data_IF_148759500263
#
_entry.id   IF_148759500263
#
_cell.length_a   1.000
_cell.length_b   1.000
_cell.length_c   1.000
_cell.angle_alpha   90.00
_cell.angle_beta   90.00
_cell.angle_gamma   90.00
#
_symmetry.space_group_name_H-M   'P 1'
#
loop_
_entity.id
_entity.type
_entity.pdbx_description
1 polymer ?
#
# COMPACT_ATOMS: atom_id res chain seq x y z
N UNK A 1 15.42 -22.27 -7.57
CA UNK A 1 16.34 -21.00 -7.46
C UNK A 1 15.80 -19.69 -7.22
N UNK A 2 16.02 -19.30 -6.15
CA UNK A 2 15.41 -18.22 -4.88
C UNK A 2 15.86 -16.47 -6.31
N UNK A 3 15.08 -16.00 -6.28
CA UNK A 3 15.15 -14.75 -6.85
C UNK A 3 16.07 -13.76 -6.91
N UNK A 4 17.03 -13.20 -7.74
CA UNK A 4 18.02 -12.12 -6.79
C UNK A 4 17.61 -10.83 -7.04
N UNK A 5 18.02 -9.95 -6.26
CA UNK A 5 18.06 -8.47 -6.57
C UNK A 5 16.56 -8.29 -5.15
N UNK A 6 15.56 -7.46 -6.40
CA UNK A 6 14.56 -6.48 -6.18
C UNK A 6 13.37 -7.72 -5.57
N UNK A 7 13.75 -8.92 -5.79
CA UNK A 7 12.55 -9.84 -5.73
C UNK A 7 12.94 -11.00 -4.55
N UNK A 8 14.27 -10.65 -3.98
CA UNK A 8 14.96 -12.13 -2.78
C UNK A 8 13.94 -11.30 -1.89
N UNK A 9 13.16 -12.11 -1.91
CA UNK A 9 12.21 -12.11 -0.29
C UNK A 9 12.72 -12.27 0.72
N UNK A 10 13.55 -13.16 1.30
CA UNK A 10 14.29 -13.88 2.44
C UNK A 10 14.94 -12.45 2.73
N UNK A 11 16.27 -11.89 1.67
CA UNK A 11 16.25 -9.99 1.99
C UNK A 11 15.83 -9.05 2.78
N UNK A 12 14.80 -9.25 1.97
CA UNK A 12 13.40 -8.27 2.12
C UNK A 12 12.51 -8.76 3.88
N UNK A 13 12.65 -9.19 3.68
CA UNK A 13 11.75 -9.62 5.62
C UNK A 13 12.96 -9.58 6.15
N UNK A 14 14.25 -10.61 6.12
CA UNK A 14 15.08 -9.88 6.95
C UNK A 14 15.61 -8.54 7.22
N UNK A 15 15.43 -7.20 6.08
CA UNK A 15 15.67 -6.39 6.42
C UNK A 15 14.54 -5.47 7.18
N UNK A 16 13.10 -5.97 6.73
CA UNK A 16 11.93 -5.69 7.75
C UNK A 16 12.22 -6.18 9.05
N UNK A 17 12.19 -7.23 9.45
CA UNK A 17 12.54 -7.59 11.22
C UNK A 17 13.32 -6.76 11.75
N UNK A 18 14.56 -6.72 11.36
CA UNK A 18 15.76 -5.68 11.61
C UNK A 18 15.29 -4.26 11.90
N UNK A 19 13.64 -3.56 11.99
CA UNK A 19 13.22 -2.39 11.96
C UNK A 19 12.58 -2.91 13.17
N UNK A 20 11.51 -4.33 12.94
CA UNK A 20 10.11 -4.21 13.82
C UNK A 20 10.58 -5.42 14.18
N UNK A 21 11.04 -5.18 15.39
CA UNK A 21 10.90 -6.39 16.69
C UNK A 21 10.02 -6.25 18.21
N UNK A 22 9.48 -5.29 18.09
CA UNK A 22 8.72 -4.55 19.15
C UNK A 22 6.86 -5.41 18.58
N UNK A 23 6.32 -6.34 19.10
CA UNK A 23 5.09 -6.25 18.93
C UNK A 23 4.17 -5.30 18.86
N UNK A 24 4.33 -4.31 19.67
CA UNK A 24 3.05 -3.15 19.66
C UNK A 24 3.27 -2.22 18.45
N UNK A 25 4.84 -2.27 17.77
CA UNK A 25 5.49 -1.65 16.77
C UNK A 25 4.66 -2.83 15.56
N UNK A 26 5.09 -3.63 15.99
CA UNK A 26 4.49 -4.66 13.91
C UNK A 26 2.80 -4.45 14.27
N UNK A 27 1.66 -4.33 15.19
CA UNK A 27 0.88 -4.24 15.39
C UNK A 27 0.20 -2.49 15.03
N UNK A 28 1.05 -1.52 15.33
CA UNK A 28 0.70 -0.58 14.95
C UNK A 28 1.05 -0.25 13.50
N UNK A 29 2.10 -1.26 12.13
CA UNK A 29 2.23 -1.19 11.21
C UNK A 29 1.35 -1.67 10.29
N UNK A 30 0.34 -2.61 11.41
CA UNK A 30 -0.30 -4.17 10.32
C UNK A 30 -1.58 -3.07 10.26
N UNK A 31 -1.87 -2.27 11.69
CA UNK A 31 -3.04 -1.50 10.80
C UNK A 31 -3.54 -0.05 10.72
N UNK A 32 -2.14 0.48 10.24
CA UNK A 32 -1.69 1.71 9.31
C UNK A 32 -1.53 1.40 8.32
N UNK A 33 -0.92 0.83 7.85
CA UNK A 33 -0.32 0.81 5.86
C UNK A 33 -1.49 0.59 5.51
N UNK A 34 -2.26 -0.30 5.75
CA UNK A 34 -3.71 -0.80 4.97
C UNK A 34 -4.56 1.17 4.56
N UNK A 35 -4.70 1.81 5.54
CA UNK A 35 -5.18 2.74 5.72
C UNK A 35 -4.18 3.75 4.79
N UNK A 36 -2.81 3.85 4.47
CA UNK A 36 -2.08 5.11 4.16
C UNK A 36 -2.31 4.67 2.83
N UNK A 37 -2.04 3.02 2.13
CA UNK A 37 -2.10 2.59 0.88
C UNK A 37 -3.73 3.36 0.10
N UNK A 38 -4.75 2.72 0.87
CA UNK A 38 -6.07 3.24 0.38
C UNK A 38 -6.51 4.75 0.24
N UNK A 39 -6.04 5.50 1.31
CA UNK A 39 -6.01 6.96 1.30
C UNK A 39 -5.28 7.63 0.18
N UNK A 40 -4.24 7.46 -0.18
CA UNK A 40 -2.69 7.52 -1.47
C UNK A 40 -3.83 7.37 -2.55
N UNK A 41 -4.62 6.23 -2.77
CA UNK A 41 -5.60 5.72 -3.93
C UNK A 41 -6.62 6.72 -3.85
N UNK A 42 -7.24 7.18 -2.86
CA UNK A 42 -8.35 7.82 -2.57
C UNK A 42 -8.10 9.94 -3.54
N UNK A 43 -7.13 9.92 -3.06
CA UNK A 43 -6.51 11.27 -3.48
C UNK A 43 -5.94 10.82 -4.76
N UNK A 44 -4.86 10.04 -5.70
CA UNK A 44 -4.79 9.97 -7.22
C UNK A 44 -5.94 9.63 -7.61
N UNK A 45 -6.69 9.31 -7.12
CA UNK A 45 -8.13 9.04 -8.19
C UNK A 45 -8.89 10.35 -9.04
N UNK A 46 -8.49 11.50 -8.12
CA UNK A 46 -8.51 13.35 -9.01
C UNK A 46 -7.34 13.00 -9.88
N UNK A 47 -6.72 12.54 -10.51
CA UNK A 47 -5.52 12.79 -11.55
C UNK A 47 -6.33 12.71 -12.97
N UNK A 48 -5.81 13.30 -13.84
CA UNK A 48 -6.20 12.98 -15.15
C UNK A 48 -6.27 11.32 -15.90
N UNK A 49 -7.35 10.95 -16.55
CA UNK A 49 -7.59 9.54 -16.33
C UNK A 49 -6.42 9.58 -18.26
N UNK A 50 -5.96 8.40 -18.19
CA UNK A 50 -4.94 8.19 -19.54
C UNK A 50 -6.11 9.01 -21.18
N UNK A 51 -7.01 8.36 -21.27
CA UNK A 51 -8.31 9.37 -22.16
C UNK A 51 -8.40 10.44 -22.24
N UNK A 52 -8.56 11.19 -21.04
CA UNK A 52 -8.60 12.54 -20.92
C UNK A 52 -6.62 13.36 -21.54
N UNK A 53 -5.47 12.57 -21.07
CA UNK A 53 -4.61 12.77 -21.85
C UNK A 53 -4.64 12.92 -23.17
N UNK A 54 -5.52 12.39 -23.88
CA UNK A 54 -5.54 12.31 -25.56
C UNK A 54 -6.37 13.00 -26.07
N UNK A 55 -7.05 13.87 -24.66
CA UNK A 55 -8.52 14.37 -25.25
C UNK A 55 -9.37 13.70 -25.74
N UNK A 56 -9.65 12.40 -25.34
CA UNK A 56 -10.29 11.26 -25.23
C UNK A 56 -11.28 11.21 -24.49
N UNK A 57 -12.79 11.25 -24.50
CA UNK A 57 -13.75 10.74 -23.53
C UNK A 57 -14.01 9.02 -22.64
N UNK A 58 -13.62 8.65 -21.64
CA UNK A 58 -13.73 7.60 -21.13
C UNK A 58 -15.06 7.12 -21.32
N UNK A 59 -14.95 5.66 -22.01
CA UNK A 59 -16.25 5.46 -22.64
C UNK A 59 -16.80 4.18 -22.11
N UNK A 60 -15.93 3.37 -21.34
CA UNK A 60 -15.78 2.15 -20.99
C UNK A 60 -16.90 1.53 -19.93
N UNK A 61 -17.32 0.55 -19.71
CA UNK A 61 -17.62 -0.06 -18.69
C UNK A 61 -17.40 0.02 -17.19
N UNK A 62 -16.40 0.27 -17.12
CA UNK A 62 -15.34 0.65 -15.88
C UNK A 62 -15.89 2.22 -16.03
N UNK A 63 -15.42 3.14 -16.46
CA UNK A 63 -15.56 4.15 -16.28
C UNK A 63 -16.87 4.98 -16.23
N UNK A 64 -17.84 4.22 -16.58
CA UNK A 64 -19.57 3.71 -16.18
C UNK A 64 -20.09 4.00 -14.46
N UNK A 65 -19.18 3.52 -14.02
CA UNK A 65 -19.08 2.51 -12.55
C UNK A 65 -18.10 3.80 -11.70
N UNK A 66 -17.09 4.81 -12.61
CA UNK A 66 -16.50 5.76 -11.92
C UNK A 66 -14.88 4.90 -11.33
N UNK A 67 -14.43 3.72 -12.52
CA UNK A 67 -13.29 3.49 -12.07
C UNK A 67 -12.60 3.43 -13.46
N UNK A 68 -11.56 4.29 -13.24
CA UNK A 68 -10.69 5.33 -13.78
C UNK A 68 -9.36 4.86 -14.09
N UNK A 69 -8.79 4.41 -15.19
CA UNK A 69 -7.11 4.32 -15.51
C UNK A 69 -6.64 5.70 -15.61
N UNK A 70 -6.81 5.65 -14.13
CA UNK A 70 -5.90 7.26 -13.67
C UNK A 70 -4.53 6.53 -12.96
N UNK A 71 -3.64 7.72 -12.96
CA UNK A 71 -2.52 7.49 -11.26
C UNK A 71 -2.60 6.35 -10.47
N UNK A 72 -3.82 6.74 -9.56
CA UNK A 72 -4.48 5.44 -8.78
C UNK A 72 -4.53 4.31 -8.71
N UNK A 73 -5.12 3.54 -10.49
CA UNK A 73 -5.48 2.23 -11.01
C UNK A 73 -3.53 1.99 -11.47
N UNK A 74 -3.20 2.98 -12.25
CA UNK A 74 -1.22 2.46 -12.33
C UNK A 74 -0.54 2.12 -11.00
N UNK A 75 -0.80 3.01 -9.76
CA UNK A 75 0.00 2.36 -8.57
C UNK A 75 -0.51 1.46 -8.28
N UNK A 76 -2.17 0.82 -7.97
CA UNK A 76 -2.42 0.16 -7.63
C UNK A 76 -1.57 -1.43 -8.54
N UNK A 77 -1.90 -1.42 -9.30
CA UNK A 77 -1.64 -2.40 -10.54
C UNK A 77 0.14 -2.21 -10.19
N UNK A 78 1.21 -1.30 -10.48
CA UNK A 78 2.15 -1.65 -10.16
C UNK A 78 2.80 -2.48 -8.85
N UNK A 79 2.13 -2.41 -7.53
CA UNK A 79 2.09 -3.14 -6.39
C UNK A 79 1.33 -4.70 -6.53
N UNK A 80 0.35 -4.49 -7.42
CA UNK A 80 -0.18 -6.06 -7.58
C UNK A 80 0.75 -6.68 -8.12
N UNK A 81 1.44 -6.00 -9.30
CA UNK A 81 2.39 -6.84 -10.39
C UNK A 81 4.03 -7.07 -9.55
N UNK A 82 3.97 -6.58 -8.67
CA UNK A 82 5.72 -6.39 -8.13
C UNK A 82 5.00 -7.32 -6.96
N UNK A 83 4.11 -7.43 -6.27
CA UNK A 83 3.89 -8.41 -5.27
C UNK A 83 3.72 -9.67 -5.86
N UNK A 84 3.09 -10.33 -7.06
CA UNK A 84 2.81 -11.26 -7.67
C UNK A 84 4.41 -12.02 -8.48
N UNK A 85 5.00 -11.21 -8.48
CA UNK A 85 6.47 -11.16 -8.92
C UNK A 85 7.17 -11.90 -7.58
N UNK A 86 6.99 -10.84 -6.49
CA UNK A 86 7.76 -11.64 -5.54
C UNK A 86 7.70 -12.80 -5.08
N UNK A 87 6.21 -13.33 -4.48
CA UNK A 87 5.89 -14.70 -4.66
C UNK A 87 4.64 -15.01 -4.83
N UNK A 88 4.38 -16.13 -5.12
CA UNK A 88 3.40 -15.90 -6.51
C UNK A 88 1.84 -16.32 -5.74
N UNK A 89 1.90 -16.91 -4.32
CA UNK A 89 0.78 -17.02 -3.39
C UNK A 89 0.56 -16.18 -2.73
N UNK A 90 1.60 -15.30 -1.50
CA UNK A 90 1.26 -14.59 -0.71
C UNK A 90 1.13 -13.09 -1.55
N UNK A 91 1.56 -12.82 -3.12
CA UNK A 91 1.57 -12.03 -3.71
C UNK A 91 0.65 -12.14 -4.16
N UNK A 92 -0.16 -13.12 -4.90
CA UNK A 92 -1.75 -12.94 -5.85
C UNK A 92 -2.68 -12.36 -4.52
N UNK A 93 -2.61 -12.43 -2.99
CA UNK A 93 -3.67 -12.37 -1.74
C UNK A 93 -3.22 -10.68 -1.84
N UNK A 94 -1.92 -10.35 -1.88
CA UNK A 94 -1.86 -9.01 -1.85
C UNK A 94 -2.57 -8.18 -3.13
N UNK A 95 -2.38 -8.72 -4.02
CA UNK A 95 -2.75 -8.54 -5.36
C UNK A 95 -3.98 -7.84 -5.45
N UNK A 96 -4.59 -9.12 -5.01
CA UNK A 96 -6.08 -8.79 -5.08
C UNK A 96 -6.94 -7.62 -4.38
N UNK A 97 -6.21 -7.76 -2.70
CA UNK A 97 -6.09 -6.63 -1.69
C UNK A 97 -5.84 -4.94 -2.83
N UNK A 98 -4.33 -4.68 -3.28
CA UNK A 98 -4.20 -3.74 -4.22
C UNK A 98 -5.12 -3.41 -4.83
N UNK A 99 -6.12 -4.51 -5.58
CA UNK A 99 -6.79 -4.32 -6.44
C UNK A 99 -8.53 -3.77 -6.03
N UNK A 100 -8.85 -4.42 -4.64
CA UNK A 100 -9.75 -4.26 -4.13
C UNK A 100 -9.89 -3.07 -3.34
N UNK A 101 -8.90 -2.43 -2.77
CA UNK A 101 -8.08 -0.67 -2.72
C UNK A 101 -8.14 0.21 -3.73
N UNK A 102 -8.32 -0.20 -4.87
CA UNK A 102 -8.57 0.99 -5.48
C UNK A 102 -9.46 0.78 -6.10
N UNK A 103 -10.48 -0.14 -6.47
CA UNK A 103 -12.22 -0.05 -6.68
C UNK A 103 -12.61 0.86 -5.37
N UNK A 104 -12.27 0.27 -4.10
CA UNK A 104 -13.22 1.43 -2.90
C UNK A 104 -12.61 2.64 -2.81
N UNK A 105 -11.51 2.36 -3.03
CA UNK A 105 -10.69 4.45 -3.19
C UNK A 105 -11.60 4.88 -4.34
N UNK A 106 -11.68 4.71 -5.06
CA UNK A 106 -12.06 5.09 -6.10
C UNK A 106 -13.65 5.61 -6.26
N UNK A 107 -14.60 4.31 -5.38
CA UNK A 107 -16.10 4.59 -5.09
C UNK A 107 -16.06 5.73 -3.97
N UNK A 108 -15.20 5.54 -3.15
CA UNK A 108 -15.60 6.66 -1.76
C UNK A 108 -14.65 7.97 -2.55
N UNK A 109 -13.78 7.94 -3.12
CA UNK A 109 -13.61 9.42 -3.94
C UNK A 109 -14.44 9.97 -4.52
N UNK A 110 -15.42 9.14 -5.73
CA UNK A 110 -16.75 9.71 -6.42
C UNK A 110 -17.84 10.16 -5.32
N UNK A 111 -17.68 9.59 -4.53
CA UNK A 111 -19.07 9.54 -3.60
C UNK A 111 -18.47 11.43 -2.88
N UNK A 112 -17.40 11.45 -2.19
CA UNK A 112 -17.09 12.49 -1.32
C UNK A 112 -16.77 13.80 -2.32
N UNK A 113 -16.56 13.61 -3.40
CA UNK A 113 -15.30 14.75 -4.51
C UNK A 113 -14.55 15.09 -3.72
N UNK A 114 -13.91 16.22 -4.45
CA UNK A 114 -12.30 16.13 -4.26
C UNK A 114 -12.22 17.34 -3.42
N UNK A 115 -13.20 18.55 -2.81
CA UNK A 115 -13.15 19.56 -1.86
C UNK A 115 -13.11 18.66 -0.32
N UNK A 116 -13.99 17.37 0.01
CA UNK A 116 -14.25 16.57 1.16
C UNK A 116 -13.29 15.53 0.93
N UNK A 117 -12.28 14.98 -0.08
CA UNK A 117 -11.98 13.38 -0.18
C UNK A 117 -10.06 13.97 0.63
N UNK A 118 -9.86 15.00 -0.14
CA UNK A 118 -8.21 16.07 0.66
C UNK A 118 -8.53 16.07 2.00
N UNK A 119 -9.03 16.49 2.75
CA UNK A 119 -9.05 16.49 3.51
C UNK A 119 -9.42 15.20 4.49
N UNK A 120 -10.57 14.21 4.19
CA UNK A 120 -10.31 13.29 4.47
C UNK A 120 -8.87 12.05 4.55
N UNK A 121 -8.70 12.60 3.01
CA UNK A 121 -7.11 12.07 3.05
C UNK A 121 -5.75 12.40 4.20
N UNK A 122 -5.95 14.06 4.41
CA UNK A 122 -5.25 14.29 5.08
C UNK A 122 -4.77 14.02 6.64
N UNK A 123 -6.38 13.83 7.19
CA UNK A 123 -6.19 13.73 8.55
C UNK A 123 -6.04 12.19 8.54
N UNK A 124 -6.41 11.51 7.33
CA UNK A 124 -5.90 10.17 7.74
C UNK A 124 -4.39 9.43 7.39
N UNK A 125 -3.69 10.19 6.77
CA UNK A 125 -2.52 10.25 6.38
C UNK A 125 -1.57 10.67 7.78
N UNK A 126 -1.85 11.80 8.14
CA UNK A 126 -1.35 12.51 9.44
C UNK A 126 -1.21 11.52 10.39
N UNK A 127 -2.45 11.02 11.23
CA UNK A 127 -2.80 10.11 12.22
C UNK A 127 -1.97 8.64 11.96
N UNK A 128 -2.04 8.22 10.67
CA UNK A 128 -1.31 6.89 10.22
C UNK A 128 -0.09 6.76 10.64
N UNK A 129 0.98 7.83 9.70
CA UNK A 129 1.77 8.21 9.64
C UNK A 129 2.70 8.80 11.16
N UNK A 130 2.05 9.52 11.90
CA UNK A 130 2.09 9.76 13.47
C UNK A 130 2.66 8.42 13.69
N UNK A 131 1.35 7.78 13.72
CA UNK A 131 1.14 6.25 14.48
C UNK A 131 2.94 5.48 14.30
N UNK A 132 3.02 5.13 12.73
CA UNK A 132 4.43 4.72 12.17
C UNK A 132 5.37 5.38 13.05
N UNK A 133 5.49 6.84 12.83
CA UNK A 133 6.79 7.18 13.18
C UNK A 133 7.06 7.07 15.04
N UNK A 134 5.81 6.84 15.98
CA UNK A 134 5.66 6.55 17.81
C UNK A 134 6.12 5.36 17.70
N UNK A 135 5.32 4.52 16.99
CA UNK A 135 5.60 3.25 16.71
C UNK A 135 7.89 2.89 16.87
N UNK A 136 8.40 3.44 15.80
CA UNK A 136 9.65 3.09 16.14
C UNK A 136 10.34 4.18 16.71
N UNK A 137 10.30 5.17 16.97
CA UNK A 137 10.59 6.42 18.22
C UNK A 137 10.40 5.88 19.37
N UNK A 138 9.22 5.32 19.74
CA UNK A 138 8.64 4.50 20.92
C UNK A 138 9.62 3.38 21.47
N UNK A 139 8.54 2.72 20.54
CA UNK A 139 9.26 0.72 20.76
C UNK A 139 10.16 0.47 20.67
N UNK A 140 10.87 0.75 18.95
CA UNK A 140 12.08 0.68 18.69
C UNK A 140 13.11 1.15 19.18
N UNK A 141 12.90 2.50 19.55
CA UNK A 141 13.78 2.96 19.95
C UNK A 141 15.11 3.78 18.66
N UNK A 142 14.37 3.53 17.45
CA UNK A 142 15.33 3.58 16.09
C UNK A 142 14.79 4.17 14.94
N UNK A 143 15.44 4.95 14.47
CA UNK A 143 15.07 5.35 13.28
C UNK A 143 14.26 4.69 12.52
N UNK A 144 13.19 5.12 11.50
CA UNK A 144 12.38 4.26 10.41
C UNK A 144 13.56 3.65 9.43
N UNK A 145 12.97 2.93 8.42
CA UNK A 145 14.13 2.11 7.71
C UNK A 145 13.67 3.42 6.64
N UNK A 146 12.46 3.93 6.60
CA UNK A 146 12.54 4.91 5.19
C UNK A 146 13.21 6.22 5.13
N UNK A 147 14.48 5.94 6.39
CA UNK A 147 15.11 7.27 5.93
C UNK A 147 16.63 6.50 5.58
N UNK A 148 16.33 5.32 5.41
CA UNK A 148 17.76 4.25 4.87
C UNK A 148 17.53 3.53 3.61
N UNK A 149 16.10 3.65 3.02
CA UNK A 149 15.99 3.33 2.01
C UNK A 149 14.20 3.63 1.16
N UNK A 150 14.44 4.72 0.87
CA UNK A 150 12.39 5.06 1.00
C UNK A 150 11.82 3.95 -0.26
N UNK A 151 12.32 3.88 -1.00
CA UNK A 151 11.43 3.21 -2.06
C UNK A 151 11.41 1.70 -1.87
N UNK A 152 12.08 0.92 -1.40
CA UNK A 152 11.92 -0.12 -0.78
C UNK A 152 11.15 -0.24 0.32
N UNK A 153 11.60 0.47 1.47
CA UNK A 153 10.36 0.80 2.54
C UNK A 153 8.85 1.26 2.17
N UNK A 154 8.77 1.86 1.51
CA UNK A 154 7.44 2.22 0.58
C UNK A 154 6.52 1.14 0.20
N UNK A 155 7.51 0.21 -1.13
CA UNK A 155 6.89 -0.73 -1.71
C UNK A 155 6.76 -1.86 -0.94
N UNK A 156 7.60 -2.14 -0.02
CA UNK A 156 7.92 -3.73 1.01
C UNK A 156 6.81 -3.96 2.08
N UNK A 157 6.23 -2.50 2.32
CA UNK A 157 4.94 -2.41 3.85
C UNK A 157 4.15 -3.11 3.88
N UNK A 158 2.75 -2.85 2.77
CA UNK A 158 1.91 -3.63 2.32
C UNK A 158 1.65 -4.95 2.42
N UNK A 159 2.76 -5.22 1.48
CA UNK A 159 2.98 -7.19 1.50
C UNK A 159 3.63 -7.55 3.47
N UNK A 160 4.45 -6.99 3.86
CA UNK A 160 5.17 -7.71 5.28
C UNK A 160 4.09 -7.80 6.35
N UNK A 161 2.90 -6.60 6.09
CA UNK A 161 1.82 -6.30 6.64
C UNK A 161 1.11 -7.64 6.35
N UNK A 162 1.05 -8.30 5.43
CA UNK A 162 -0.04 -8.72 4.71
C UNK A 162 0.63 -10.37 5.11
N UNK A 163 1.79 -10.45 4.87
CA UNK A 163 2.24 -11.57 5.23
C UNK A 163 2.75 -11.81 6.54
N UNK A 164 3.22 -10.97 7.43
CA UNK A 164 2.96 -11.40 8.84
C UNK A 164 1.94 -11.77 9.69
N UNK A 165 0.74 -11.22 8.79
CA UNK A 165 -0.47 -11.70 9.46
C UNK A 165 -1.03 -13.00 8.98
N UNK A 166 -0.36 -13.21 7.78
CA UNK A 166 -0.67 -15.03 7.20
C UNK A 166 0.39 -15.63 7.64
N UNK A 167 1.25 -15.17 8.04
CA UNK A 167 2.17 -16.16 8.98
C UNK A 167 2.37 -16.43 9.93
N UNK A 168 1.70 -15.71 11.35
CA UNK A 168 1.38 -15.31 12.55
C UNK A 168 0.34 -17.15 12.81
N UNK A 169 -0.37 -17.46 11.71
CA UNK A 169 -0.54 -18.60 12.31
C UNK A 169 0.04 -20.14 11.52
N UNK A 170 1.04 -19.49 11.19
CA UNK A 170 1.87 -20.74 10.55
C UNK A 170 3.63 -20.77 11.49
N UNK A 171 3.69 -19.73 11.94
CA UNK A 171 5.34 -20.07 12.76
C UNK A 171 4.90 -20.62 14.33
N UNK A 172 4.13 -21.40 14.83
CA UNK A 172 3.80 -21.81 16.24
C UNK A 172 4.24 -23.40 15.85
N UNK A 173 5.28 -23.49 14.59
CA UNK A 173 5.93 -24.80 14.55
C UNK A 173 7.53 -24.11 14.46
#
# INVERSE_FOLDING_TARGET
MGMKGLFDLEKHFAFYGAYHSNPVNILIHTVFVWPIFFTSLVLLYFTPTICELFSLQPQCYLARHGLFLNLGFFFALLYAVFYVCMDRKAGSLAAALCMACWVGSSLLARHLGFSLAWKVVLAAQLFCWTGQFLGHGIFEKRAPALLDNLVQALLMAPFFVLFEASSSNCLQI
#
